data_IF_840609579910
#
_entry.id   IF_840609579910
#
_cell.length_a   1.000
_cell.length_b   1.000
_cell.length_c   1.000
_cell.angle_alpha   90.00
_cell.angle_beta   90.00
_cell.angle_gamma   90.00
#
_symmetry.space_group_name_H-M   'P 1'
#
loop_
_entity.id
_entity.type
_entity.pdbx_description
1 polymer ?
#
# COMPACT_ATOMS: atom_id res chain seq x y z
N UNK A 1 -14.94 -7.61 1.28
CA UNK A 1 -14.50 -6.02 1.56
C UNK A 1 -14.07 -6.13 2.93
N UNK A 2 -13.02 -6.55 3.45
CA UNK A 2 -12.43 -6.03 4.85
C UNK A 2 -11.16 -5.25 4.13
N UNK A 3 -11.00 -4.05 3.52
CA UNK A 3 -10.02 -3.43 2.67
C UNK A 3 -10.71 -1.73 3.26
N UNK A 4 -9.52 -1.17 3.58
CA UNK A 4 -10.10 0.42 3.92
C UNK A 4 -9.22 1.43 2.89
N UNK A 5 -9.32 2.56 2.09
CA UNK A 5 -8.40 3.19 1.58
C UNK A 5 -8.61 4.70 2.23
N UNK A 6 -7.52 5.43 2.29
CA UNK A 6 -7.39 7.18 2.38
C UNK A 6 -6.60 7.71 1.52
N UNK A 7 -7.30 8.52 1.02
CA UNK A 7 -6.79 9.74 0.09
C UNK A 7 -7.12 10.65 0.10
N UNK A 8 -6.27 11.85 0.93
CA UNK A 8 -6.45 12.67 0.76
C UNK A 8 -5.68 13.94 1.18
N UNK A 9 -5.73 15.52 0.87
CA UNK A 9 -4.43 16.03 0.90
C UNK A 9 -4.47 16.96 2.40
N UNK A 10 -3.74 17.20 2.96
CA UNK A 10 -3.86 18.26 4.08
C UNK A 10 -3.05 19.13 4.50
N UNK A 11 -2.67 20.36 4.75
CA UNK A 11 -1.41 21.22 4.95
C UNK A 11 -0.98 20.87 6.37
N UNK A 12 0.25 20.92 6.56
CA UNK A 12 0.97 20.60 7.90
C UNK A 12 2.00 21.23 7.47
N UNK A 13 1.79 22.09 9.11
CA UNK A 13 3.38 23.23 9.03
C UNK A 13 3.65 24.34 7.28
N UNK A 14 2.97 24.84 6.89
CA UNK A 14 2.98 25.45 5.78
C UNK A 14 3.21 24.66 4.54
N UNK A 15 3.18 23.25 4.25
CA UNK A 15 3.44 22.58 3.23
C UNK A 15 1.94 21.60 3.27
N UNK A 16 1.88 21.69 1.50
CA UNK A 16 0.64 20.67 1.37
C UNK A 16 1.02 19.10 1.47
N UNK A 17 0.42 18.12 1.77
CA UNK A 17 0.76 17.00 1.86
C UNK A 17 -0.25 16.00 1.80
N UNK A 18 -0.28 15.34 0.39
CA UNK A 18 -1.00 13.62 0.20
C UNK A 18 -1.25 12.73 1.03
N UNK A 19 -1.61 12.51 1.55
CA UNK A 19 -1.52 10.85 2.50
C UNK A 19 -2.41 9.95 1.71
N UNK A 20 -1.90 8.94 1.46
CA UNK A 20 -2.45 7.54 0.89
C UNK A 20 -2.06 6.53 1.43
N UNK A 21 -3.25 5.21 1.51
CA UNK A 21 -2.73 4.62 1.89
C UNK A 21 -4.11 3.72 1.82
N UNK A 22 -3.48 2.11 1.79
CA UNK A 22 -4.28 0.78 1.48
C UNK A 22 -4.38 0.20 2.69
N UNK A 23 -4.95 -0.83 3.66
CA UNK A 23 -5.48 -1.20 4.62
C UNK A 23 -5.86 -2.48 4.21
N UNK A 24 -5.20 -3.21 3.42
CA UNK A 24 -5.68 -5.12 3.14
C UNK A 24 -5.72 -5.55 4.91
N UNK A 25 -7.50 -5.70 5.07
CA UNK A 25 -7.82 -6.07 6.31
C UNK A 25 -8.33 -7.91 6.16
N UNK A 26 -7.61 -8.49 7.35
CA UNK A 26 -8.01 -9.97 7.36
C UNK A 26 -8.29 -10.32 8.69
N UNK A 27 -9.67 -11.32 8.36
CA UNK A 27 -9.81 -11.96 10.05
C UNK A 27 -10.93 -10.57 11.00
N UNK A 28 -11.22 -9.88 9.71
CA UNK A 28 -12.33 -8.70 10.21
C UNK A 28 -11.92 -7.25 10.31
N UNK A 29 -12.45 -6.09 9.86
CA UNK A 29 -12.39 -4.96 9.78
C UNK A 29 -12.09 -4.20 10.64
N UNK A 30 -12.00 -4.68 11.81
CA UNK A 30 -11.49 -3.63 12.97
C UNK A 30 -10.26 -2.68 13.02
N UNK A 31 -9.70 -3.60 12.58
CA UNK A 31 -7.87 -3.35 12.79
C UNK A 31 -7.78 -2.31 11.48
N UNK A 32 -8.12 -3.00 9.96
CA UNK A 32 -8.07 -1.81 9.03
C UNK A 32 -9.19 -0.31 9.16
N UNK A 33 -10.29 -0.45 9.96
CA UNK A 33 -11.22 0.65 10.48
C UNK A 33 -10.45 1.23 11.05
N UNK A 34 -9.55 1.09 12.01
CA UNK A 34 -8.86 1.80 13.34
C UNK A 34 -7.76 2.79 12.37
N UNK A 35 -6.96 1.46 11.70
CA UNK A 35 -5.72 2.34 11.12
C UNK A 35 -6.25 3.39 10.16
N UNK A 36 -7.29 3.70 8.79
CA UNK A 36 -7.92 4.07 8.05
C UNK A 36 -8.06 5.89 8.62
N UNK A 37 -8.76 5.64 10.20
CA UNK A 37 -9.11 6.55 11.26
C UNK A 37 -8.34 7.77 11.90
N UNK A 38 -6.97 6.82 11.99
CA UNK A 38 -5.59 7.37 12.83
C UNK A 38 -4.47 7.07 12.58
N UNK A 39 -4.40 6.47 11.62
CA UNK A 39 -2.65 6.53 11.35
C UNK A 39 -1.70 7.45 11.01
N UNK A 40 -2.35 8.27 10.27
CA UNK A 40 -2.10 9.21 9.93
C UNK A 40 -1.23 10.45 10.83
N UNK A 41 -2.62 10.50 11.67
CA UNK A 41 -2.96 11.54 13.13
C UNK A 41 -1.90 10.94 13.66
N UNK A 42 -1.18 9.87 14.33
CA UNK A 42 -0.61 9.15 14.87
C UNK A 42 1.24 9.43 14.40
N UNK A 43 1.12 9.09 12.92
CA UNK A 43 2.77 9.17 12.36
C UNK A 43 2.99 10.50 12.59
N UNK A 44 2.02 11.61 12.05
CA UNK A 44 2.39 13.05 12.38
C UNK A 44 2.12 13.35 13.47
N UNK A 45 1.76 12.99 14.82
CA UNK A 45 1.68 13.69 16.02
C UNK A 45 3.19 13.08 16.44
N UNK A 46 3.94 11.62 15.99
CA UNK A 46 5.03 11.41 16.21
C UNK A 46 6.50 12.09 15.85
N UNK A 47 6.27 12.56 14.21
CA UNK A 47 7.25 13.17 13.75
C UNK A 47 7.85 15.02 13.87
N UNK A 48 6.36 15.52 15.08
CA UNK A 48 6.95 16.43 15.98
C UNK A 48 7.93 15.95 17.13
N UNK A 49 8.10 15.46 17.21
CA UNK A 49 8.73 14.57 18.15
C UNK A 49 10.51 14.44 17.91
N UNK A 50 10.68 13.49 16.69
CA UNK A 50 12.26 13.02 16.80
C UNK A 50 12.55 13.21 15.28
N UNK A 51 14.15 13.21 14.90
CA UNK A 51 14.77 13.24 13.79
C UNK A 51 14.33 11.68 13.00
N UNK A 52 14.65 11.97 11.58
CA UNK A 52 14.30 10.32 10.83
C UNK A 52 15.39 9.52 10.64
N UNK A 53 14.96 8.47 10.66
CA UNK A 53 15.97 7.28 10.15
C UNK A 53 16.23 7.38 8.86
N UNK A 54 17.11 6.73 8.44
CA UNK A 54 17.42 5.95 7.44
C UNK A 54 17.45 4.58 6.71
N UNK A 55 17.34 4.48 5.54
CA UNK A 55 16.81 2.91 5.09
C UNK A 55 17.86 2.18 5.01
N UNK A 56 18.17 0.97 4.79
CA UNK A 56 18.52 -0.04 4.25
C UNK A 56 17.84 -1.10 3.55
N UNK A 57 18.78 -1.31 2.61
CA UNK A 57 18.19 -2.51 1.43
C UNK A 57 18.15 -3.64 1.43
N UNK A 58 16.85 -4.52 1.58
CA UNK A 58 16.20 -5.52 1.22
C UNK A 58 16.68 -6.67 0.38
N UNK A 59 16.62 -7.50 -0.03
CA UNK A 59 16.34 -8.19 -1.60
C UNK A 59 15.11 -9.19 -1.59
N UNK A 60 13.82 -9.21 -2.26
CA UNK A 60 13.18 -10.18 -2.32
C UNK A 60 13.80 -10.69 -3.68
N UNK A 61 13.34 -12.27 -3.16
CA UNK A 61 13.14 -13.53 -3.69
C UNK A 61 12.17 -13.85 -4.25
N UNK A 62 11.78 -14.36 -5.31
CA UNK A 62 10.34 -14.87 -5.44
C UNK A 62 10.53 -16.58 -6.19
N UNK A 63 9.71 -17.45 -5.50
CA UNK A 63 9.26 -18.55 -6.50
C UNK A 63 8.96 -19.88 -5.76
N UNK A 64 7.69 -20.37 -5.36
CA UNK A 64 6.82 -21.68 -5.85
C UNK A 64 5.62 -21.79 -4.66
N UNK A 65 4.49 -21.93 -4.90
CA UNK A 65 3.75 -23.00 -5.05
C UNK A 65 2.90 -23.12 -3.74
N UNK A 66 3.44 -22.77 -2.80
CA UNK A 66 2.79 -22.25 -1.46
C UNK A 66 3.30 -21.54 -0.64
N UNK A 67 2.27 -20.37 -0.24
CA UNK A 67 2.47 -18.73 0.65
C UNK A 67 3.16 -19.54 1.41
N UNK A 68 4.68 -19.23 2.07
CA UNK A 68 4.89 -19.47 3.46
C UNK A 68 3.73 -18.52 4.63
N UNK A 69 3.17 -19.75 5.43
CA UNK A 69 2.66 -18.73 6.29
C UNK A 69 4.14 -19.01 7.64
N UNK A 70 3.42 -17.59 8.84
CA UNK A 70 4.06 -17.95 9.53
C UNK A 70 3.08 -19.00 10.61
N UNK A 71 4.08 -19.77 11.81
CA UNK A 71 3.65 -20.80 12.80
C UNK A 71 2.14 -21.38 11.86
N UNK A 72 2.36 -21.47 10.30
CA UNK A 72 1.15 -22.29 9.31
C UNK A 72 -0.20 -21.47 9.15
N UNK A 73 -0.56 -20.40 9.97
CA UNK A 73 -1.27 -19.58 10.12
C UNK A 73 -1.46 -18.20 9.13
N UNK A 74 -0.49 -17.09 9.24
CA UNK A 74 -0.41 -15.74 8.43
C UNK A 74 0.46 -16.15 7.18
N UNK A 75 -0.07 -15.49 6.23
CA UNK A 75 0.55 -15.07 4.74
C UNK A 75 1.21 -14.01 5.13
N UNK A 76 1.89 -13.36 6.21
CA UNK A 76 2.43 -12.19 6.18
C UNK A 76 3.55 -12.20 7.28
N UNK A 77 4.68 -11.40 7.22
CA UNK A 77 5.55 -11.49 8.70
C UNK A 77 5.41 -10.15 8.87
N UNK A 78 4.64 -9.23 8.70
CA UNK A 78 4.60 -7.79 9.08
C UNK A 78 2.90 -7.53 8.98
N UNK A 79 2.44 -7.45 10.27
CA UNK A 79 0.79 -6.51 10.11
C UNK A 79 0.58 -5.91 11.51
N UNK A 80 -0.23 -4.89 11.26
CA UNK A 80 -0.85 -4.03 12.60
C UNK A 80 -1.79 -5.37 13.16
N UNK A 81 -2.11 -5.49 14.88
CA UNK A 81 -2.93 -6.28 14.95
C UNK A 81 -2.50 -7.96 15.14
N UNK A 82 -3.38 -9.03 15.20
CA UNK A 82 -2.70 -10.16 15.14
C UNK A 82 -2.17 -10.69 16.61
N UNK A 83 -2.75 -9.56 17.69
CA UNK A 83 -2.06 -10.11 19.22
C UNK A 83 -1.57 -11.25 19.19
N UNK A 84 -2.48 -12.91 18.78
CA UNK A 84 -1.62 -13.78 19.12
C UNK A 84 -0.33 -14.49 18.61
N UNK A 85 -0.11 -14.00 17.21
CA UNK A 85 1.20 -13.78 16.33
C UNK A 85 2.06 -13.00 16.65
N UNK A 86 2.26 -11.71 17.91
CA UNK A 86 2.87 -10.66 17.99
C UNK A 86 4.31 -11.23 18.48
N UNK A 87 4.70 -11.95 19.04
CA UNK A 87 6.15 -12.89 19.07
C UNK A 87 6.56 -13.00 17.75
N UNK A 88 6.00 -13.35 16.36
CA UNK A 88 6.76 -13.80 15.48
C UNK A 88 6.20 -13.19 14.11
N UNK A 89 5.53 -11.67 14.19
CA UNK A 89 5.36 -11.12 13.79
C UNK A 89 5.23 -9.47 13.82
N UNK A 90 6.54 -8.92 13.24
CA UNK A 90 6.60 -7.25 13.56
C UNK A 90 5.29 -6.29 13.02
N UNK A 91 5.11 -5.21 13.70
CA UNK A 91 4.36 -4.08 13.45
C UNK A 91 5.18 -3.17 12.76
N UNK A 92 6.31 -2.96 13.00
CA UNK A 92 7.38 -1.84 12.44
C UNK A 92 7.29 -2.21 10.66
N UNK A 93 7.15 -0.62 10.30
CA UNK A 93 7.06 -0.76 8.92
C UNK A 93 8.46 -0.55 7.99
N UNK A 94 8.77 -0.96 6.81
CA UNK A 94 9.90 -0.39 5.96
C UNK A 94 9.72 1.44 5.72
N UNK A 95 10.39 2.04 5.85
CA UNK A 95 10.43 3.99 5.66
C UNK A 95 11.53 3.68 4.37
N UNK A 96 10.81 4.80 3.45
CA UNK A 96 11.75 4.97 2.23
C UNK A 96 11.43 6.28 1.80
N UNK A 97 12.31 7.11 2.02
CA UNK A 97 12.53 8.89 1.72
C UNK A 97 13.06 8.56 0.03
N UNK A 98 12.03 8.93 -0.99
CA UNK A 98 12.43 9.07 -2.46
C UNK A 98 11.71 10.28 -2.64
N UNK A 99 12.45 11.46 -3.71
CA UNK A 99 12.69 12.73 -4.19
C UNK A 99 11.78 12.14 -5.29
N UNK A 100 10.60 12.12 -5.80
CA UNK A 100 10.21 12.22 -7.10
C UNK A 100 9.61 13.43 -7.93
N UNK A 101 11.08 12.88 -8.70
CA UNK A 101 11.32 13.42 -9.81
C UNK A 101 9.89 13.98 -11.15
N UNK A 102 9.28 14.93 -11.22
CA UNK A 102 8.26 15.13 -12.37
C UNK A 102 8.46 15.17 -13.87
N UNK A 103 10.13 15.15 -14.27
CA UNK A 103 10.57 15.09 -15.57
C UNK A 103 10.78 13.31 -15.79
N UNK A 104 10.46 12.17 -15.07
CA UNK A 104 10.74 11.19 -14.89
C UNK A 104 9.48 10.04 -14.31
N UNK A 105 8.83 10.70 -13.78
CA UNK A 105 7.49 9.90 -12.93
C UNK A 105 6.01 10.49 -13.23
N UNK A 106 5.13 9.86 -13.90
CA UNK A 106 3.99 10.15 -14.22
C UNK A 106 2.71 10.01 -13.44
N UNK A 107 3.28 8.62 -12.85
CA UNK A 107 2.07 8.63 -11.79
C UNK A 107 2.66 7.70 -10.78
N UNK A 108 2.30 7.49 -9.35
CA UNK A 108 2.38 6.93 -8.29
C UNK A 108 1.14 5.64 -7.89
N UNK A 109 1.39 4.46 -8.38
CA UNK A 109 -0.10 3.45 -8.05
C UNK A 109 0.55 2.59 -6.82
N UNK A 110 -0.53 2.80 -5.89
CA UNK A 110 -0.62 1.67 -4.65
C UNK A 110 -2.08 0.65 -4.79
N UNK A 111 -1.56 -0.40 -4.66
CA UNK A 111 -2.57 -1.66 -4.35
C UNK A 111 -2.03 -2.41 -3.79
N UNK A 112 -3.49 -3.27 -3.22
CA UNK A 112 -3.61 -4.30 -2.42
C UNK A 112 -3.40 -5.48 -3.10
N UNK A 113 -2.98 -6.63 -2.32
CA UNK A 113 -2.06 -7.64 -3.52
C UNK A 113 -3.26 -8.93 -4.29
N UNK A 114 -4.19 -8.58 -4.38
CA UNK A 114 -5.02 -8.87 -5.18
C UNK A 114 -4.65 -8.06 -7.21
N UNK A 115 -4.30 -7.34 -6.94
CA UNK A 115 -3.79 -6.35 -8.32
C UNK A 115 -2.02 -7.26 -8.53
N UNK A 116 -1.46 -7.08 -7.89
CA UNK A 116 0.07 -7.84 -7.37
C UNK A 116 0.16 -9.56 -7.31
N UNK A 117 -1.00 -10.02 -7.16
CA UNK A 117 -0.84 -11.49 -7.85
C UNK A 117 -0.96 -11.85 -9.42
N UNK A 118 -1.70 -10.81 -10.19
CA UNK A 118 -2.03 -11.34 -11.24
C UNK A 118 -1.22 -10.59 -12.44
N UNK A 119 -0.40 -9.11 -11.87
CA UNK A 119 0.18 -8.15 -12.65
C UNK A 119 1.67 -7.87 -12.26
N UNK A 120 2.31 -7.59 -13.17
CA UNK A 120 4.19 -7.27 -12.63
C UNK A 120 3.67 -5.31 -12.42
N UNK A 121 5.03 -5.11 -11.88
CA UNK A 121 4.72 -3.64 -12.05
C UNK A 121 4.52 -2.86 -13.02
N UNK A 122 5.22 -3.48 -14.21
CA UNK A 122 5.37 -2.87 -15.96
C UNK A 122 4.01 -3.04 -16.83
N UNK A 123 3.48 -4.64 -16.21
CA UNK A 123 1.97 -4.81 -16.61
C UNK A 123 1.05 -3.38 -16.29
N UNK A 124 1.22 -3.26 -14.79
CA UNK A 124 0.33 -1.86 -14.30
C UNK A 124 0.49 -0.83 -14.52
N UNK A 125 1.83 -0.01 -14.89
CA UNK A 125 2.26 0.90 -15.44
C UNK A 125 2.07 1.38 -17.08
N UNK A 126 1.97 0.26 -18.17
CA UNK A 126 1.78 0.20 -19.05
C UNK A 126 0.11 -0.36 -19.10
N UNK A 127 -0.44 -0.64 -18.42
CA UNK A 127 -2.22 -0.46 -18.63
C UNK A 127 -2.80 0.47 -18.46
N UNK A 128 -1.99 1.62 -17.45
CA UNK A 128 -2.54 2.64 -17.26
C UNK A 128 -1.83 4.10 -18.37
N UNK A 129 -0.83 3.64 -19.25
CA UNK A 129 -0.20 4.42 -20.06
C UNK A 129 -1.08 5.33 -21.23
N UNK A 130 -1.28 6.91 -20.44
CA UNK A 130 -2.26 7.77 -21.49
C UNK A 130 -3.30 7.87 -20.46
N UNK A 131 -3.84 7.61 -19.38
CA UNK A 131 -4.78 7.83 -19.22
C UNK A 131 -4.61 8.90 -17.92
N UNK A 132 -5.23 9.75 -18.16
CA UNK A 132 -5.02 11.40 -17.89
C UNK A 132 -5.50 11.01 -16.06
N UNK A 133 -6.83 10.66 -16.33
CA UNK A 133 -7.96 10.46 -14.98
C UNK A 133 -7.44 9.84 -14.00
N UNK A 134 -6.91 10.04 -12.54
CA UNK A 134 -6.69 8.51 -11.55
C UNK A 134 -7.56 7.59 -11.08
N UNK A 135 -8.86 8.56 -11.58
CA UNK A 135 -9.91 7.30 -11.01
C UNK A 135 -10.04 6.21 -12.05
N UNK A 136 -10.12 7.00 -13.41
CA UNK A 136 -10.62 5.69 -14.67
C UNK A 136 -8.83 4.59 -14.86
N UNK A 137 -7.99 5.44 -14.47
CA UNK A 137 -6.42 4.86 -14.60
C UNK A 137 -6.85 4.04 -13.40
N UNK A 138 -7.11 4.26 -12.00
CA UNK A 138 -7.55 2.94 -10.87
C UNK A 138 -8.56 1.76 -11.11
N UNK A 139 -9.63 2.01 -12.32
CA UNK A 139 -10.55 1.35 -12.60
C UNK A 139 -10.33 0.23 -13.80
N UNK A 140 -9.61 0.73 -14.29
CA UNK A 140 -8.76 0.21 -15.40
C UNK A 140 -7.70 -0.86 -15.11
N UNK A 141 -7.21 -0.46 -14.04
CA UNK A 141 -5.83 -1.43 -13.09
C UNK A 141 -7.07 -2.53 -12.49
N UNK A 142 -7.96 -2.81 -11.78
CA UNK A 142 -8.63 -3.00 -10.97
C UNK A 142 -10.00 -4.12 -11.93
N UNK A 143 -10.05 -3.59 -13.46
CA UNK A 143 -10.48 -4.24 -14.35
C UNK A 143 -9.81 -5.28 -14.88
N UNK A 144 -8.79 -4.79 -15.03
CA UNK A 144 -7.10 -5.94 -15.73
C UNK A 144 -7.18 -7.11 -15.16
N UNK A 145 -6.79 -6.92 -13.38
CA UNK A 145 -6.32 -7.65 -12.76
C UNK A 145 -7.65 -8.73 -12.46
N UNK A 146 -9.09 -8.04 -12.53
CA UNK A 146 -10.21 -9.33 -13.19
C UNK A 146 -10.09 -9.99 -14.16
N UNK A 147 -9.72 -9.41 -15.44
CA UNK A 147 -10.14 -10.04 -16.34
C UNK A 147 -8.45 -11.57 -16.55
N UNK A 148 -7.97 -10.81 -15.36
CA UNK A 148 -6.56 -11.65 -15.39
C UNK A 148 -6.94 -13.40 -14.72
N UNK A 149 -8.16 -13.28 -14.08
CA UNK A 149 -8.80 -13.87 -12.97
C UNK A 149 -8.18 -14.10 -11.46
N UNK A 150 -8.13 -12.68 -11.22
CA UNK A 150 -7.97 -12.15 -9.45
C UNK A 150 -8.90 -12.68 -9.02
N UNK A 151 -8.94 -13.43 -7.45
CA UNK A 151 -10.07 -13.30 -6.87
C UNK A 151 -9.91 -13.03 -5.50
N UNK A 152 -8.93 -11.69 -4.99
CA UNK A 152 -9.52 -11.04 -4.18
C UNK A 152 -10.13 -9.80 -4.08
N UNK A 153 -10.50 -9.50 -2.96
CA UNK A 153 -10.43 -8.39 -3.09
C UNK A 153 -9.77 -7.13 -3.71
N UNK A 154 -9.99 -6.26 -3.89
CA UNK A 154 -8.74 -5.43 -5.02
C UNK A 154 -9.39 -3.87 -4.17
N UNK A 155 -8.04 -3.40 -4.11
CA UNK A 155 -8.19 -1.63 -3.87
C UNK A 155 -7.06 -0.98 -4.35
N UNK A 156 -7.26 -0.31 -4.90
CA UNK A 156 -6.24 0.70 -6.00
C UNK A 156 -6.43 2.25 -5.95
N UNK A 157 -4.95 3.03 -5.48
CA UNK A 157 -5.07 4.69 -5.16
C UNK A 157 -4.25 4.76 -6.72
N UNK A 158 -4.32 5.49 -7.56
CA UNK A 158 -3.45 6.42 -8.83
C UNK A 158 -3.21 7.89 -8.30
N UNK A 159 -2.28 7.94 -8.24
CA UNK A 159 -1.62 9.28 -7.88
C UNK A 159 -1.00 10.02 -8.91
N UNK A 160 -2.03 11.38 -9.76
CA UNK A 160 -1.05 11.60 -10.79
C UNK A 160 -0.25 12.59 -10.46
N UNK A 161 0.96 12.17 -10.94
CA UNK A 161 2.25 13.42 -10.79
C UNK A 161 2.51 14.72 -11.94
N UNK A 162 1.50 15.52 -11.88
CA UNK A 162 1.66 17.07 -12.44
C UNK A 162 3.13 18.12 -12.50
#
# INVERSE_FOLDING_TARGET
MEDYVVAENRKVDGYELGLYAIFDGHSGRNVAKYLQAHLFDNILNEVHGHHCPQPQPEAFSSSLRNVPRVDGQLAMSRAFGDARLKDHISSEPDLKIVTIDRDDTDSIILASDGLWKVMSNQDACDCIRGVEDPKEAAKTLIAEALARGSKDDISCIVVMID
#
